data_IF_117592271138
#
_entry.id   IF_117592271138
#
_cell.length_a   1.000
_cell.length_b   1.000
_cell.length_c   1.000
_cell.angle_alpha   90.00
_cell.angle_beta   90.00
_cell.angle_gamma   90.00
#
_symmetry.space_group_name_H-M   'P 1'
#
loop_
_entity.id
_entity.type
_entity.pdbx_description
1 polymer ?
#
# COMPACT_ATOMS: atom_id res chain seq x y z
N UNK A 1 -9.17 -27.87 9.31
CA UNK A 1 -7.81 -27.60 8.46
C UNK A 1 -6.76 -27.11 8.90
N UNK A 2 -5.61 -27.63 9.02
CA UNK A 2 -4.56 -27.11 9.28
C UNK A 2 -3.76 -26.37 8.12
N UNK A 3 -3.19 -24.71 8.12
CA UNK A 3 -3.24 -24.16 6.76
C UNK A 3 -1.65 -24.05 7.39
N UNK A 4 -0.17 -24.46 6.44
CA UNK A 4 0.80 -24.32 6.39
C UNK A 4 1.58 -23.38 5.35
N UNK A 5 0.69 -22.91 4.94
CA UNK A 5 1.12 -22.39 3.92
C UNK A 5 1.02 -20.73 3.75
N UNK A 6 1.55 -19.94 4.52
CA UNK A 6 1.67 -18.63 5.31
C UNK A 6 2.43 -17.85 4.72
N UNK A 7 3.73 -18.58 4.07
CA UNK A 7 4.67 -17.52 3.76
C UNK A 7 3.84 -17.65 2.22
N UNK A 8 3.29 -18.19 1.50
CA UNK A 8 2.66 -17.90 -0.22
C UNK A 8 1.90 -16.75 -0.09
N UNK A 9 1.00 -16.70 0.88
CA UNK A 9 0.08 -15.51 1.67
C UNK A 9 -0.42 -16.30 2.60
N UNK A 10 -0.78 -14.78 3.42
CA UNK A 10 -1.39 -15.02 4.73
C UNK A 10 -3.27 -15.41 4.63
N UNK A 11 -3.33 -16.61 5.36
CA UNK A 11 -4.64 -17.26 5.39
C UNK A 11 -5.00 -17.65 6.61
N UNK A 12 -5.95 -17.43 7.05
CA UNK A 12 -7.05 -16.75 6.79
C UNK A 12 -6.94 -15.04 7.53
N UNK A 13 -7.24 -13.97 6.59
CA UNK A 13 -6.66 -12.97 7.02
C UNK A 13 -7.73 -12.85 8.43
N UNK A 14 -7.12 -11.47 9.30
CA UNK A 14 -8.03 -11.10 10.63
C UNK A 14 -9.42 -10.76 9.85
N UNK A 15 -10.60 -10.64 10.94
CA UNK A 15 -11.73 -10.34 10.43
C UNK A 15 -11.61 -8.66 10.22
N UNK A 16 -10.88 -7.97 11.19
CA UNK A 16 -10.61 -6.50 11.12
C UNK A 16 -10.02 -5.84 8.95
N UNK A 17 -9.70 -6.65 8.83
CA UNK A 17 -8.98 -6.93 7.45
C UNK A 17 -10.49 -6.85 6.32
N UNK A 18 -10.97 -7.47 6.51
CA UNK A 18 -12.72 -7.97 5.74
C UNK A 18 -13.45 -6.85 5.80
N UNK A 19 -13.76 -6.68 7.41
CA UNK A 19 -14.56 -5.20 7.26
C UNK A 19 -14.02 -4.08 6.85
N UNK A 20 -12.41 -3.61 7.32
CA UNK A 20 -12.50 -2.96 6.49
C UNK A 20 -11.97 -2.24 4.74
N UNK A 21 -11.77 -3.71 4.03
CA UNK A 21 -12.10 -3.67 2.58
C UNK A 21 -13.21 -3.85 2.39
N UNK A 22 -14.71 -4.38 2.85
CA UNK A 22 -15.93 -4.08 2.77
C UNK A 22 -16.65 -2.08 3.09
N UNK A 23 -16.31 -1.77 3.83
CA UNK A 23 -16.63 -0.52 4.30
C UNK A 23 -15.76 0.59 3.43
N UNK A 24 -14.93 0.02 3.16
CA UNK A 24 -14.18 1.32 1.71
C UNK A 24 -15.49 1.17 0.42
N UNK A 25 -15.11 -0.39 0.16
CA UNK A 25 -16.33 -0.51 -1.35
C UNK A 25 -17.54 0.07 -1.19
N UNK A 26 -18.15 0.29 -0.06
CA UNK A 26 -19.29 0.35 0.35
C UNK A 26 -19.75 2.08 0.65
N UNK A 27 -19.10 2.06 0.97
CA UNK A 27 -19.05 3.90 1.68
C UNK A 27 -17.79 4.76 0.92
N UNK A 28 -16.60 4.24 0.58
CA UNK A 28 -15.28 5.18 0.49
C UNK A 28 -15.06 5.13 -1.22
N UNK A 29 -16.02 4.29 -1.95
CA UNK A 29 -15.53 4.59 -3.26
C UNK A 29 -15.62 5.81 -4.35
N UNK A 30 -14.58 6.75 -4.06
CA UNK A 30 -14.42 7.80 -4.62
C UNK A 30 -13.09 7.97 -5.37
N UNK A 31 -12.76 8.51 -6.07
CA UNK A 31 -11.20 9.00 -6.39
C UNK A 31 -10.54 9.39 -5.78
N UNK A 32 -9.78 9.02 -4.38
CA UNK A 32 -8.78 10.51 -3.93
C UNK A 32 -8.29 11.05 -4.89
N UNK A 33 -8.16 12.34 -4.37
CA UNK A 33 -7.31 13.52 -4.92
C UNK A 33 -8.23 14.16 -6.36
N UNK A 34 -9.08 14.03 -7.02
CA UNK A 34 -9.95 14.29 -8.09
C UNK A 34 -10.87 15.68 -7.29
N UNK A 35 -11.49 15.48 -6.20
CA UNK A 35 -12.19 16.45 -6.14
C UNK A 35 -12.55 16.97 -4.82
N UNK A 36 -12.75 17.72 -4.45
CA UNK A 36 -12.78 18.34 -3.03
C UNK A 36 -14.44 17.97 -2.32
N UNK A 37 -15.27 16.81 -2.79
CA UNK A 37 -16.43 16.44 -2.11
C UNK A 37 -15.77 15.46 -0.94
N UNK A 38 -17.03 15.57 0.05
CA UNK A 38 -16.87 14.49 1.05
C UNK A 38 -16.32 13.39 0.99
N UNK A 39 -17.10 12.30 -0.25
CA UNK A 39 -16.50 11.26 -0.46
C UNK A 39 -15.04 10.78 -1.27
N UNK A 40 -14.34 11.81 -1.73
CA UNK A 40 -12.88 12.25 -2.13
C UNK A 40 -11.74 12.69 -0.92
N UNK A 41 -12.96 13.58 -0.23
CA UNK A 41 -12.01 13.49 0.88
C UNK A 41 -11.55 12.35 2.05
N UNK A 42 -12.53 11.93 2.10
CA UNK A 42 -12.50 10.71 2.89
C UNK A 42 -11.57 9.59 2.43
N UNK A 43 -11.80 9.20 1.13
CA UNK A 43 -10.97 8.46 0.00
C UNK A 43 -9.36 8.70 0.42
N UNK A 44 -9.59 10.25 0.44
CA UNK A 44 -8.00 10.84 0.66
C UNK A 44 -7.03 10.24 1.57
N UNK A 45 -8.30 10.53 2.59
CA UNK A 45 -7.72 9.95 4.15
C UNK A 45 -7.31 9.11 4.42
N UNK A 46 -8.20 7.92 4.29
CA UNK A 46 -7.77 6.89 4.19
C UNK A 46 -6.38 6.24 3.63
N UNK A 47 -6.35 6.53 2.45
CA UNK A 47 -4.90 6.70 1.92
C UNK A 47 -3.74 7.11 2.94
N UNK A 48 -3.62 8.45 3.47
CA UNK A 48 -3.20 9.10 3.71
C UNK A 48 -2.66 8.25 5.54
N UNK A 49 -3.86 8.10 5.98
CA UNK A 49 -4.00 6.68 7.13
C UNK A 49 -2.88 6.33 7.37
N UNK A 50 -2.96 5.25 6.09
CA UNK A 50 -2.31 3.74 5.73
C UNK A 50 -1.19 4.50 5.33
N UNK A 51 -0.30 5.47 4.83
CA UNK A 51 1.16 6.29 4.85
C UNK A 51 1.76 6.55 5.92
N UNK A 52 0.73 7.06 6.99
CA UNK A 52 1.48 7.36 8.34
C UNK A 52 1.54 5.81 8.98
N UNK A 53 0.42 4.97 9.07
CA UNK A 53 0.76 3.74 9.91
C UNK A 53 1.93 2.84 9.53
N UNK A 54 1.80 3.16 7.93
CA UNK A 54 3.23 2.18 7.13
C UNK A 54 4.52 2.94 7.76
N UNK A 55 4.61 4.47 7.74
CA UNK A 55 5.62 4.83 8.09
C UNK A 55 6.04 4.61 9.43
N UNK A 56 4.82 4.80 10.45
CA UNK A 56 5.12 4.34 11.81
C UNK A 56 5.92 2.80 12.25
N UNK A 57 5.73 1.96 11.24
CA UNK A 57 5.76 0.72 11.68
C UNK A 57 7.14 0.46 11.05
N UNK A 58 7.83 1.32 9.53
CA UNK A 58 8.83 0.91 9.06
C UNK A 58 10.16 2.17 10.30
N UNK A 59 9.39 2.76 11.23
CA UNK A 59 10.38 4.49 11.46
C UNK A 59 10.39 4.96 10.45
N UNK A 60 9.92 5.37 9.30
CA UNK A 60 9.88 6.12 8.33
C UNK A 60 9.64 7.67 8.81
N UNK A 61 10.65 8.94 9.01
CA UNK A 61 10.25 9.75 9.45
C UNK A 61 9.51 10.44 8.46
N UNK A 62 8.71 10.84 7.02
CA UNK A 62 8.07 11.40 6.53
C UNK A 62 7.18 10.11 5.63
N UNK A 63 6.00 10.48 6.00
CA UNK A 63 4.99 9.61 5.01
C UNK A 63 4.95 9.73 4.24
N UNK A 64 4.72 10.75 3.52
CA UNK A 64 4.45 10.94 2.11
C UNK A 64 5.76 10.40 1.10
N UNK A 65 6.83 9.91 2.25
CA UNK A 65 7.85 9.11 0.93
C UNK A 65 7.67 7.07 0.92
N UNK A 66 6.57 7.09 1.58
CA UNK A 66 6.00 5.69 0.84
C UNK A 66 5.16 5.50 -0.04
N UNK A 67 5.46 4.42 -1.07
CA UNK A 67 5.20 4.47 -2.16
C UNK A 67 3.89 3.29 -2.23
N UNK A 68 2.59 3.20 -2.72
CA UNK A 68 2.21 1.94 -2.55
C UNK A 68 2.17 1.24 -4.16
N UNK A 69 2.27 0.31 -4.61
CA UNK A 69 2.62 -0.86 -5.46
C UNK A 69 1.77 -1.62 -5.40
N UNK A 70 1.25 -2.79 -6.22
CA UNK A 70 0.17 -3.18 -6.44
C UNK A 70 1.09 -4.88 -5.66
N UNK A 71 2.32 -5.09 -5.65
CA UNK A 71 3.18 -5.97 -4.50
C UNK A 71 4.77 -5.64 -5.29
N UNK A 72 5.56 -6.48 -3.89
CA UNK A 72 7.22 -6.39 -3.90
C UNK A 72 7.72 -6.99 -5.66
N UNK A 73 7.23 -7.03 -6.45
CA UNK A 73 7.59 -7.69 -7.65
C UNK A 73 7.63 -6.35 -8.26
N UNK A 74 6.70 -5.48 -8.47
CA UNK A 74 6.25 -4.27 -8.97
C UNK A 74 7.75 -2.86 -8.32
N UNK A 75 7.02 -3.00 -6.91
CA UNK A 75 7.90 -2.21 -5.93
C UNK A 75 10.17 -2.43 -6.23
N UNK A 76 10.06 -3.43 -6.37
CA UNK A 76 11.64 -3.74 -6.73
C UNK A 76 11.99 -3.34 -8.47
N UNK A 77 10.70 -3.69 -9.38
CA UNK A 77 10.81 -2.75 -11.05
C UNK A 77 10.98 -1.53 -11.12
N UNK A 78 10.17 -1.02 -10.21
CA UNK A 78 9.71 0.62 -10.07
C UNK A 78 11.14 1.24 -9.77
N UNK A 79 12.31 0.42 -8.68
CA UNK A 79 13.37 1.60 -7.47
C UNK A 79 14.70 0.48 -8.87
N UNK A 80 14.67 -0.30 -9.32
CA UNK A 80 15.96 -0.92 -10.15
C UNK A 80 15.83 0.13 -11.80
N UNK A 81 14.41 -0.12 -12.21
CA UNK A 81 13.83 0.52 -13.36
C UNK A 81 14.65 2.23 -13.01
N UNK A 82 14.06 2.61 -12.35
CA UNK A 82 13.84 4.01 -12.22
C UNK A 82 14.98 4.35 -11.69
N UNK A 83 16.07 4.24 -11.48
CA UNK A 83 17.05 4.16 -10.51
C UNK A 83 18.21 4.35 -11.71
N UNK A 84 18.48 2.98 -11.95
CA UNK A 84 20.02 2.47 -12.84
C UNK A 84 19.94 3.23 -13.81
N UNK A 85 21.24 3.31 -14.42
CA UNK A 85 21.55 3.71 -15.52
C UNK A 85 22.35 3.69 -16.88
N UNK A 86 22.89 3.69 -17.88
CA UNK A 86 24.19 2.92 -18.50
C UNK A 86 25.07 3.52 -18.42
N UNK A 87 26.04 1.85 -18.21
CA UNK A 87 27.71 1.95 -16.70
C UNK A 87 27.21 1.76 -15.56
N UNK A 88 25.81 1.87 -14.98
CA UNK A 88 26.37 1.33 -13.55
C UNK A 88 26.31 -0.36 -13.32
N UNK A 89 27.02 -0.89 -12.24
CA UNK A 89 27.40 -2.19 -11.67
C UNK A 89 25.91 -2.72 -10.91
N UNK A 90 25.68 -3.04 -10.58
CA UNK A 90 24.54 -3.99 -10.23
C UNK A 90 24.92 -5.12 -9.28
N UNK A 91 24.87 -5.24 -8.06
CA UNK A 91 25.48 -6.35 -7.47
C UNK A 91 24.11 -6.75 -6.38
N UNK A 92 23.73 -7.88 -6.36
CA UNK A 92 22.46 -8.85 -6.19
C UNK A 92 22.88 -9.56 -5.03
#
# INVERSE_FOLDING_TARGET
MIYLDNAATSFPKPEVVYEAVEQCLRYKGANPSRSGHKLSLQASQVVLDARVQIAELFKIGDPLQVIFTSNATEALNLGIKGILKPGDHVIT
#
